data_IF_491362269560
#
_entry.id   IF_491362269560
#
_cell.length_a   1.000
_cell.length_b   1.000
_cell.length_c   1.000
_cell.angle_alpha   90.00
_cell.angle_beta   90.00
_cell.angle_gamma   90.00
#
_symmetry.space_group_name_H-M   'P 1'
#
loop_
_entity.id
_entity.type
_entity.pdbx_description
1 polymer ?
#
# COMPACT_ATOMS: atom_id res chain seq x y z
N UNK A 1 22.61 14.17 -8.27
CA UNK A 1 22.84 15.48 -7.60
C UNK A 1 21.65 16.12 -8.56
N UNK A 2 20.92 17.18 -8.88
CA UNK A 2 20.17 18.04 -9.53
C UNK A 2 20.45 19.35 -9.37
N UNK A 3 21.67 20.25 -9.44
CA UNK A 3 22.05 21.10 -9.70
C UNK A 3 21.26 21.98 -10.83
N UNK A 4 20.07 22.74 -10.60
CA UNK A 4 19.50 23.76 -11.46
C UNK A 4 17.97 23.99 -10.29
N UNK A 5 18.04 25.04 -9.90
CA UNK A 5 18.10 26.43 -9.92
C UNK A 5 16.79 27.65 -10.30
N UNK A 6 15.81 26.50 -10.43
CA UNK A 6 14.52 26.87 -10.74
C UNK A 6 13.87 26.92 -9.38
N UNK A 7 13.24 27.89 -8.62
CA UNK A 7 12.46 28.11 -7.90
C UNK A 7 11.43 28.27 -8.79
N UNK A 8 9.83 27.92 -8.38
CA UNK A 8 8.83 28.86 -9.42
C UNK A 8 8.85 29.92 -9.29
N UNK A 9 8.70 30.83 -10.17
CA UNK A 9 8.67 32.28 -10.69
C UNK A 9 7.83 33.18 -9.78
N UNK A 10 6.71 32.59 -9.23
CA UNK A 10 5.91 32.74 -7.99
C UNK A 10 6.42 31.93 -6.73
N UNK A 11 6.73 32.50 -5.90
CA UNK A 11 7.08 31.23 -4.31
C UNK A 11 5.70 31.90 -3.83
N UNK A 12 4.45 32.61 -3.35
CA UNK A 12 3.41 33.28 -2.71
C UNK A 12 2.57 32.10 -3.11
N UNK A 13 2.57 31.22 -3.42
CA UNK A 13 1.78 30.23 -3.28
C UNK A 13 2.36 28.90 -2.93
N UNK A 14 3.76 28.94 -2.35
CA UNK A 14 4.30 28.10 -1.92
C UNK A 14 4.53 28.33 -0.16
N UNK A 15 3.66 28.13 0.60
CA UNK A 15 3.35 28.52 2.10
C UNK A 15 3.84 28.03 3.12
N UNK A 16 4.12 26.49 2.56
CA UNK A 16 4.79 25.51 3.31
C UNK A 16 6.24 24.88 2.72
N UNK A 17 7.15 25.47 1.88
CA UNK A 17 8.32 25.97 1.52
C UNK A 17 9.21 25.88 2.89
N UNK A 18 9.24 26.84 3.71
CA UNK A 18 10.17 26.80 4.61
C UNK A 18 10.03 24.96 5.62
N UNK A 19 8.82 24.39 5.09
CA UNK A 19 9.04 22.61 5.42
C UNK A 19 9.31 22.08 4.19
N UNK A 20 9.52 22.14 3.83
CA UNK A 20 9.64 21.21 1.89
C UNK A 20 11.16 20.72 2.76
N UNK A 21 11.35 19.14 2.13
CA UNK A 21 12.84 18.76 2.05
C UNK A 21 14.24 19.45 1.40
N UNK A 22 13.48 20.28 -0.13
CA UNK A 22 14.22 20.94 -0.17
C UNK A 22 14.71 21.81 -0.15
N UNK A 23 14.71 23.03 1.30
CA UNK A 23 15.42 23.49 1.79
C UNK A 23 16.39 23.25 2.73
N UNK A 24 16.36 22.18 3.42
CA UNK A 24 16.89 21.01 3.87
C UNK A 24 18.22 21.16 3.09
N UNK A 25 17.95 20.85 1.77
CA UNK A 25 19.08 20.16 0.56
C UNK A 25 19.73 21.48 0.07
N UNK A 26 18.62 22.74 -0.20
CA UNK A 26 20.07 23.93 -0.06
C UNK A 26 20.42 24.24 0.88
N UNK A 27 20.22 24.01 2.09
CA UNK A 27 21.37 24.20 3.17
C UNK A 27 22.40 22.97 3.51
N UNK A 28 22.10 22.05 2.38
CA UNK A 28 23.54 21.62 2.67
C UNK A 28 23.48 20.11 3.13
N UNK A 29 22.05 20.08 3.86
CA UNK A 29 21.40 18.46 4.29
C UNK A 29 21.21 17.56 3.36
N UNK A 30 22.02 16.27 3.30
CA UNK A 30 21.86 15.32 2.62
C UNK A 30 20.27 14.92 2.97
N UNK A 31 19.13 14.67 2.26
CA UNK A 31 17.98 14.01 2.92
C UNK A 31 17.62 12.35 1.12
N UNK A 32 18.33 11.27 2.01
CA UNK A 32 17.93 10.40 1.08
C UNK A 32 16.62 9.67 1.38
N UNK A 33 15.56 9.80 0.51
CA UNK A 33 14.88 8.87 0.66
C UNK A 33 14.95 7.35 0.50
N UNK A 34 14.75 6.03 1.32
CA UNK A 34 14.96 5.11 0.73
C UNK A 34 13.69 4.69 0.75
N UNK A 35 13.10 4.10 -0.34
CA UNK A 35 12.05 3.25 -0.82
C UNK A 35 12.24 2.58 -0.31
N UNK A 36 11.41 1.15 0.31
CA UNK A 36 11.39 -0.14 0.63
C UNK A 36 10.32 -0.47 -0.16
N UNK A 37 10.68 -2.11 -1.04
CA UNK A 37 9.49 -3.03 -1.27
C UNK A 37 9.41 -4.13 0.02
N UNK A 38 8.64 -4.41 0.82
CA UNK A 38 8.06 -5.37 1.28
C UNK A 38 8.29 -6.68 0.40
N UNK A 39 8.98 -7.68 0.96
CA UNK A 39 8.87 -8.98 0.61
C UNK A 39 7.75 -9.63 1.36
N UNK A 40 6.76 -9.80 0.55
CA UNK A 40 5.88 -10.73 0.81
C UNK A 40 6.28 -12.17 -0.04
N UNK A 41 5.40 -13.18 0.33
CA UNK A 41 5.43 -14.58 -0.41
C UNK A 41 5.39 -14.64 -2.07
N UNK A 42 4.02 -14.12 -1.97
CA UNK A 42 2.69 -14.26 -2.33
C UNK A 42 3.40 -13.67 -4.05
N UNK A 43 3.91 -12.30 -4.00
CA UNK A 43 4.56 -11.52 -5.00
C UNK A 43 5.70 -11.91 -5.81
N UNK A 44 6.22 -13.18 -4.81
CA UNK A 44 7.40 -13.78 -5.84
C UNK A 44 7.35 -15.57 -6.01
N UNK A 45 6.02 -15.50 -5.90
CA UNK A 45 5.88 -17.14 -5.89
C UNK A 45 4.19 -17.30 -6.74
N UNK A 46 4.04 -16.40 -7.44
CA UNK A 46 2.42 -16.16 -7.90
C UNK A 46 2.24 -17.25 -8.83
N UNK A 47 3.27 -17.99 -9.63
CA UNK A 47 2.75 -18.99 -10.45
C UNK A 47 2.87 -20.55 -9.32
N UNK A 48 3.38 -20.09 -7.97
CA UNK A 48 2.76 -21.37 -6.67
C UNK A 48 1.44 -20.86 -6.51
N UNK A 49 0.71 -20.18 -6.21
CA UNK A 49 -0.50 -19.73 -5.61
C UNK A 49 -1.01 -20.82 -6.60
N UNK A 50 -2.22 -21.89 -5.50
CA UNK A 50 -3.37 -22.39 -5.74
C UNK A 50 -4.02 -21.58 -6.79
N UNK A 51 -4.95 -22.99 -7.30
CA UNK A 51 -5.46 -21.86 -8.29
C UNK A 51 -7.32 -21.71 -7.96
N UNK A 52 -7.46 -22.52 -6.76
CA UNK A 52 -8.86 -21.90 -6.06
C UNK A 52 -9.24 -20.63 -5.61
N UNK A 53 -7.47 -20.65 -4.46
CA UNK A 53 -7.55 -18.94 -3.72
C UNK A 53 -7.12 -17.91 -5.68
N UNK A 54 -6.40 -18.01 -6.10
CA UNK A 54 -6.33 -17.23 -7.95
C UNK A 54 -7.70 -16.84 -8.07
N UNK A 55 -8.08 -18.01 -8.24
CA UNK A 55 -9.73 -17.46 -8.84
C UNK A 55 -10.29 -16.55 -8.19
N UNK A 56 -10.63 -16.31 -6.14
CA UNK A 56 -10.77 -15.63 -5.87
C UNK A 56 -10.26 -14.60 -5.88
N UNK A 57 -8.81 -14.11 -6.13
CA UNK A 57 -8.33 -13.00 -6.39
C UNK A 57 -8.38 -12.39 -7.52
N UNK A 58 -9.04 -13.08 -8.32
CA UNK A 58 -9.54 -13.00 -9.81
C UNK A 58 -10.78 -12.43 -10.01
N UNK A 59 -12.01 -12.78 -9.58
CA UNK A 59 -13.20 -12.63 -9.05
C UNK A 59 -13.56 -11.13 -8.42
N UNK A 60 -12.46 -10.64 -7.39
CA UNK A 60 -12.44 -10.03 -6.53
C UNK A 60 -11.50 -8.71 -7.15
N UNK A 61 -10.79 -8.34 -8.00
CA UNK A 61 -9.80 -7.92 -8.87
C UNK A 61 -8.71 -7.68 -8.25
N UNK A 62 -8.43 -8.42 -7.16
CA UNK A 62 -7.35 -8.06 -6.58
C UNK A 62 -5.92 -8.52 -7.26
N UNK A 63 -6.48 -10.01 -8.14
CA UNK A 63 -5.13 -10.40 -9.24
C UNK A 63 -3.81 -9.88 -9.80
N UNK A 64 -4.86 -8.35 -10.48
CA UNK A 64 -3.99 -7.48 -11.20
C UNK A 64 -3.16 -6.42 -10.66
N UNK A 65 -2.74 -6.56 -8.92
CA UNK A 65 -2.12 -5.96 -8.14
C UNK A 65 -0.58 -6.75 -8.61
N UNK A 66 -0.66 -8.34 -8.80
CA UNK A 66 0.18 -9.17 -8.56
C UNK A 66 1.34 -9.11 -9.93
N UNK A 67 1.13 -8.86 -11.17
CA UNK A 67 1.23 -8.21 -12.02
C UNK A 67 2.27 -6.96 -11.93
N UNK A 68 2.52 -5.86 -11.28
CA UNK A 68 2.59 -4.46 -10.93
C UNK A 68 3.62 -4.96 -9.49
N UNK A 69 3.58 -5.94 -8.98
CA UNK A 69 4.08 -6.50 -7.36
C UNK A 69 5.95 -6.90 -8.05
N UNK A 70 6.53 -6.66 -9.12
CA UNK A 70 7.66 -7.41 -9.36
C UNK A 70 8.31 -5.95 -10.26
N UNK A 71 8.03 -4.62 -10.25
CA UNK A 71 8.68 -3.39 -10.40
C UNK A 71 9.20 -3.11 -9.57
N UNK A 72 10.97 -2.70 -10.44
CA UNK A 72 12.12 -2.26 -9.78
C UNK A 72 11.72 -0.71 -9.79
N UNK A 73 12.53 -0.35 -8.26
CA UNK A 73 12.34 0.64 -7.56
C UNK A 73 13.59 1.57 -8.04
N UNK A 74 13.36 2.89 -8.60
CA UNK A 74 14.62 3.67 -9.47
C UNK A 74 13.98 5.28 -7.87
N UNK A 75 15.23 4.68 -7.08
CA UNK A 75 15.86 5.13 -6.22
C UNK A 75 15.67 7.22 -6.74
N UNK A 76 16.62 7.21 -7.65
CA UNK A 76 17.23 8.88 -7.95
C UNK A 76 15.68 9.41 -8.62
N UNK A 77 14.81 8.86 -9.24
CA UNK A 77 13.52 8.92 -9.74
C UNK A 77 12.38 9.22 -8.54
N UNK A 78 12.70 8.16 -7.29
CA UNK A 78 11.45 8.64 -6.81
C UNK A 78 11.97 9.68 -5.66
N UNK A 79 13.09 10.15 -5.46
CA UNK A 79 13.69 11.25 -4.85
C UNK A 79 13.55 12.48 -5.38
N UNK A 80 13.86 12.35 -6.96
CA UNK A 80 13.59 13.55 -7.67
C UNK A 80 11.77 13.93 -7.50
N UNK A 81 10.75 13.25 -7.82
CA UNK A 81 9.60 13.05 -7.28
C UNK A 81 9.30 13.80 -6.15
N UNK A 82 9.35 13.45 -5.59
CA UNK A 82 9.25 13.87 -3.52
C UNK A 82 9.93 15.36 -3.80
N UNK A 83 10.95 15.63 -4.17
CA UNK A 83 11.45 17.03 -3.97
C UNK A 83 10.57 18.16 -5.21
N UNK A 84 10.00 17.43 -5.97
CA UNK A 84 8.91 18.45 -6.67
C UNK A 84 7.69 18.20 -5.97
N UNK A 85 7.10 17.22 -5.41
CA UNK A 85 5.65 17.24 -5.00
C UNK A 85 5.53 18.68 -4.13
N UNK A 86 3.91 19.20 -3.97
CA UNK A 86 3.58 20.40 -3.36
C UNK A 86 2.37 19.89 -2.28
N UNK A 87 2.68 20.08 -1.33
CA UNK A 87 1.43 19.25 -0.33
C UNK A 87 0.29 20.31 -0.30
N UNK A 88 0.14 21.36 -0.71
CA UNK A 88 -0.41 22.86 -0.90
C UNK A 88 -1.25 22.54 -2.17
N UNK A 89 -0.89 21.91 -3.36
CA UNK A 89 -1.96 21.56 -4.50
C UNK A 89 -1.94 19.70 -4.80
N UNK A 90 -1.12 19.53 -3.74
CA UNK A 90 -1.21 17.63 -4.09
C UNK A 90 -0.80 17.52 -5.45
N UNK A 91 0.28 18.02 -5.95
CA UNK A 91 0.51 18.10 -7.48
C UNK A 91 2.41 18.06 -7.31
N UNK A 92 3.44 17.83 -8.52
CA UNK A 92 4.40 17.91 -9.27
C UNK A 92 4.44 18.96 -9.54
N UNK A 93 5.34 19.46 -9.56
CA UNK A 93 6.21 20.83 -9.82
C UNK A 93 6.72 20.34 -10.97
N UNK A 94 6.79 20.08 -12.02
CA UNK A 94 7.52 19.98 -13.15
C UNK A 94 8.17 21.18 -14.02
N UNK A 95 8.58 20.91 -15.02
CA UNK A 95 9.88 21.74 -15.64
C UNK A 95 8.46 22.55 -16.60
N UNK A 96 7.53 21.69 -17.12
CA UNK A 96 6.20 21.63 -18.01
C UNK A 96 5.05 22.25 -17.74
N UNK A 97 4.71 21.78 -15.91
CA UNK A 97 4.02 22.71 -15.68
C UNK A 97 3.82 21.49 -14.31
N UNK A 98 2.29 21.86 -13.68
CA UNK A 98 1.71 21.11 -12.54
C UNK A 98 1.58 19.01 -13.16
N UNK A 99 0.83 18.43 -12.11
CA UNK A 99 0.81 17.19 -12.42
C UNK A 99 0.46 16.30 -11.10
N UNK A 100 -0.49 15.74 -11.29
CA UNK A 100 -0.93 14.77 -10.12
C UNK A 100 -1.50 13.59 -10.59
N UNK A 101 -1.13 13.02 -9.92
CA UNK A 101 -1.72 11.21 -9.75
C UNK A 101 -3.20 11.41 -9.60
N UNK A 102 -4.10 10.47 -10.52
CA UNK A 102 -5.62 10.89 -10.16
C UNK A 102 -6.26 9.13 -9.76
N UNK A 103 -7.83 8.92 -9.85
CA UNK A 103 -8.41 8.18 -9.36
C UNK A 103 -7.90 6.48 -10.61
N UNK A 104 -8.10 7.49 -11.81
CA UNK A 104 -8.09 6.82 -13.19
C UNK A 104 -6.34 5.91 -12.93
N UNK A 105 -5.74 7.11 -12.86
CA UNK A 105 -4.10 6.41 -12.64
C UNK A 105 -3.97 5.16 -11.74
N UNK A 106 -4.57 5.34 -10.83
CA UNK A 106 -4.70 3.61 -9.53
C UNK A 106 -5.22 3.04 -10.16
N UNK A 107 -6.58 3.36 -10.70
CA UNK A 107 -7.64 2.12 -10.89
C UNK A 107 -6.89 1.42 -12.59
N UNK A 108 -6.51 2.48 -13.90
CA UNK A 108 -5.73 1.39 -14.84
C UNK A 108 -4.45 1.20 -14.18
N UNK A 109 -3.49 1.70 -13.56
CA UNK A 109 -2.36 0.66 -13.34
C UNK A 109 -2.46 -0.59 -12.01
N UNK A 110 -3.42 -0.48 -11.27
CA UNK A 110 -3.80 -1.51 -10.22
C UNK A 110 -5.18 -1.92 -10.04
N UNK A 111 -6.12 -2.14 -11.39
CA UNK A 111 -7.05 -2.52 -11.76
C UNK A 111 -8.11 -2.65 -10.85
N UNK A 112 -7.98 -1.42 -9.64
CA UNK A 112 -8.93 -1.27 -8.45
C UNK A 112 -10.02 -0.30 -8.69
N UNK A 113 -11.64 -0.77 -8.13
CA UNK A 113 -12.32 -0.08 -8.21
C UNK A 113 -12.60 1.37 -7.87
N UNK A 114 -13.16 2.22 -8.34
CA UNK A 114 -12.90 3.55 -8.06
C UNK A 114 -14.43 3.76 -7.06
N UNK A 115 -15.50 3.61 -7.56
CA UNK A 115 -16.55 3.15 -7.01
C UNK A 115 -16.82 2.50 -5.85
N UNK A 116 -17.42 2.73 -5.07
CA UNK A 116 -17.47 1.94 -3.49
C UNK A 116 -17.81 2.56 -2.03
N UNK A 117 -18.03 2.32 -1.24
CA UNK A 117 -17.94 2.37 0.16
C UNK A 117 -16.49 2.82 0.89
N UNK A 118 -16.04 3.75 1.29
CA UNK A 118 -14.80 3.92 2.08
C UNK A 118 -14.23 2.68 2.48
N UNK A 119 -12.43 2.70 2.30
CA UNK A 119 -12.10 2.00 3.12
C UNK A 119 -11.60 2.43 4.49
N UNK A 120 -12.38 2.55 5.47
CA UNK A 120 -11.97 2.69 6.88
C UNK A 120 -12.60 1.45 7.81
N UNK A 121 -11.51 1.01 8.06
CA UNK A 121 -11.75 0.15 8.82
C UNK A 121 -11.94 -0.11 10.74
N UNK A 122 -12.12 -0.52 11.39
CA UNK A 122 -11.97 -0.58 12.87
C UNK A 122 -10.77 -0.58 13.39
N UNK A 123 -10.30 0.36 14.12
CA UNK A 123 -8.88 -0.15 15.15
C UNK A 123 -8.52 -0.03 16.69
N UNK A 124 -10.22 -0.67 16.74
CA UNK A 124 -10.02 -1.58 18.27
C UNK A 124 -11.56 -2.32 18.33
N UNK A 125 -10.76 -3.73 19.11
CA UNK A 125 -11.95 -4.88 19.14
C UNK A 125 -10.93 -5.94 19.93
N UNK A 126 -11.36 -6.93 19.60
CA UNK A 126 -10.41 -8.56 19.85
C UNK A 126 -9.86 -8.71 18.23
N UNK A 127 -8.92 -8.51 18.36
CA UNK A 127 -8.15 -8.62 16.95
C UNK A 127 -7.59 -10.32 16.74
N UNK A 128 -6.98 -10.71 18.06
CA UNK A 128 -7.30 -11.94 17.96
C UNK A 128 -8.37 -13.25 17.78
N UNK A 129 -9.29 -12.70 17.73
CA UNK A 129 -10.37 -13.38 17.74
C UNK A 129 -11.06 -13.01 16.13
N UNK A 130 -10.67 -11.62 15.34
CA UNK A 130 -11.28 -11.34 14.11
C UNK A 130 -9.58 -12.27 13.35
N UNK A 131 -8.60 -12.45 13.69
CA UNK A 131 -7.45 -13.50 13.11
C UNK A 131 -8.04 -15.16 13.26
N UNK A 132 -8.31 -15.40 14.04
CA UNK A 132 -9.41 -16.87 14.37
C UNK A 132 -10.66 -17.03 13.05
N UNK A 133 -11.02 -16.30 13.21
CA UNK A 133 -12.64 -16.04 12.39
C UNK A 133 -11.90 -16.00 11.45
N UNK A 134 -11.43 -15.28 10.66
CA UNK A 134 -11.12 -14.84 9.59
C UNK A 134 -10.09 -15.63 8.67
N UNK A 135 -8.97 -16.04 9.19
CA UNK A 135 -7.76 -16.52 8.86
C UNK A 135 -7.55 -18.00 9.46
N UNK A 136 -8.24 -18.62 10.44
CA UNK A 136 -8.64 -19.49 11.10
C UNK A 136 -7.31 -19.79 12.02
N UNK A 137 -6.68 -18.88 12.42
CA UNK A 137 -5.18 -18.95 13.09
C UNK A 137 -5.12 -17.92 14.15
N UNK A 138 -4.45 -18.03 15.47
CA UNK A 138 -4.64 -17.09 16.27
C UNK A 138 -3.00 -16.74 16.17
N UNK A 139 -2.66 -15.57 15.79
CA UNK A 139 -1.15 -14.80 15.88
C UNK A 139 -0.83 -15.42 17.21
N UNK A 140 0.63 -15.36 17.35
CA UNK A 140 1.57 -15.36 18.58
C UNK A 140 1.84 -13.97 19.10
N UNK A 141 1.82 -13.98 20.41
CA UNK A 141 1.86 -12.61 20.92
C UNK A 141 2.97 -11.48 20.67
N UNK A 142 3.68 -12.07 20.19
CA UNK A 142 5.08 -11.43 19.79
C UNK A 142 5.11 -11.00 18.37
N UNK A 143 3.73 -11.38 17.66
CA UNK A 143 3.49 -11.34 16.11
C UNK A 143 2.60 -10.11 15.99
N UNK A 144 1.59 -9.74 16.83
CA UNK A 144 1.13 -8.52 16.95
C UNK A 144 1.67 -7.52 17.58
N UNK A 145 1.72 -6.04 17.00
CA UNK A 145 2.21 -5.36 17.82
C UNK A 145 1.01 -4.28 18.07
N UNK A 146 0.15 -3.52 18.62
CA UNK A 146 -0.84 -2.86 18.73
C UNK A 146 -1.78 -2.98 17.71
N UNK A 147 -2.27 -2.31 17.13
CA UNK A 147 -3.09 -2.71 15.63
C UNK A 147 -2.76 -3.51 14.32
N UNK A 148 -1.61 -4.48 14.67
CA UNK A 148 -0.69 -4.06 13.22
C UNK A 148 -0.10 -5.80 13.51
N UNK A 149 0.18 -6.75 12.48
CA UNK A 149 0.98 -7.81 12.20
C UNK A 149 1.34 -8.05 11.42
N UNK A 150 2.46 -9.01 11.81
CA UNK A 150 3.95 -9.12 10.77
C UNK A 150 3.85 -9.77 10.03
N UNK A 151 4.41 -9.27 8.81
CA UNK A 151 4.73 -10.06 7.44
C UNK A 151 5.13 -11.53 7.35
N UNK A 152 6.19 -11.42 8.54
CA UNK A 152 6.82 -12.59 8.38
C UNK A 152 6.06 -13.87 8.98
N UNK A 153 4.69 -13.74 9.83
CA UNK A 153 4.11 -14.70 10.46
C UNK A 153 3.21 -15.09 9.14
N UNK A 154 2.65 -13.87 8.66
CA UNK A 154 1.36 -14.24 7.27
C UNK A 154 1.76 -15.08 6.17
N UNK A 155 3.43 -14.43 5.74
CA UNK A 155 4.10 -15.34 4.82
C UNK A 155 4.31 -16.93 5.23
N UNK A 156 4.69 -17.10 6.74
CA UNK A 156 4.92 -18.47 7.15
C UNK A 156 3.86 -19.53 6.90
N UNK A 157 2.72 -18.75 7.70
CA UNK A 157 1.25 -19.75 7.81
C UNK A 157 0.46 -19.88 6.32
N UNK A 158 1.01 -18.82 5.55
CA UNK A 158 0.01 -19.42 4.54
C UNK A 158 0.51 -19.22 2.87
N UNK A 159 1.78 -20.25 3.08
CA UNK A 159 2.13 -20.73 1.63
C UNK A 159 2.05 -21.67 1.19
N UNK A 160 1.56 -22.76 1.71
CA UNK A 160 0.99 -24.09 0.98
C UNK A 160 -0.67 -24.37 1.53
N UNK A 161 -1.35 -23.94 0.68
CA UNK A 161 -2.90 -24.68 0.88
C UNK A 161 -2.76 -26.36 0.98
N UNK A 162 -3.23 -26.92 1.65
CA UNK A 162 -3.64 -28.48 1.96
C UNK A 162 -4.61 -28.89 0.57
N UNK A 163 -4.32 -29.65 0.10
CA UNK A 163 -5.05 -31.27 -1.13
C UNK A 163 -6.34 -30.66 -0.88
N UNK A 164 -6.74 -31.27 0.65
CA UNK A 164 -8.40 -31.45 0.48
C UNK A 164 -8.84 -30.20 1.79
N UNK A 165 -8.30 -28.94 1.33
CA UNK A 165 -8.76 -27.77 2.09
C UNK A 165 -10.18 -27.33 1.74
N UNK A 166 -11.31 -27.07 2.49
CA UNK A 166 -12.14 -26.75 2.29
C UNK A 166 -12.47 -25.21 1.71
N UNK A 167 -13.48 -25.10 1.27
CA UNK A 167 -13.96 -23.61 0.54
C UNK A 167 -13.32 -22.69 1.43
N UNK A 168 -13.88 -23.26 3.17
CA UNK A 168 -13.84 -21.88 4.00
C UNK A 168 -12.04 -21.45 4.52
N UNK A 169 -11.51 -22.80 4.16
CA UNK A 169 -10.09 -22.73 4.41
C UNK A 169 -9.22 -21.85 3.07
N UNK A 170 -9.82 -22.38 1.92
CA UNK A 170 -9.66 -21.55 0.72
C UNK A 170 -9.61 -19.77 0.33
N UNK A 171 -10.83 -20.04 1.15
CA UNK A 171 -10.80 -18.19 1.74
C UNK A 171 -10.08 -17.57 2.41
N UNK A 172 -9.64 -18.06 3.48
CA UNK A 172 -8.90 -17.79 4.68
C UNK A 172 -7.49 -17.65 3.89
N UNK A 173 -7.14 -18.26 2.89
CA UNK A 173 -6.19 -18.29 2.51
C UNK A 173 -6.02 -16.77 1.41
N UNK A 174 -7.34 -16.95 1.21
CA UNK A 174 -7.60 -15.34 -0.16
C UNK A 174 -7.58 -14.25 0.66
N UNK A 175 -8.17 -14.55 1.86
CA UNK A 175 -8.54 -13.08 3.21
C UNK A 175 -6.82 -12.26 3.06
N UNK A 176 -6.34 -13.30 3.66
CA UNK A 176 -4.54 -13.64 3.73
C UNK A 176 -3.57 -12.81 2.96
N UNK A 177 -4.00 -13.25 1.61
CA UNK A 177 -3.02 -13.12 0.06
C UNK A 177 -3.36 -11.34 0.15
N UNK A 178 -4.97 -11.13 0.24
CA UNK A 178 -5.65 -10.05 0.04
C UNK A 178 -4.76 -9.12 1.09
N UNK A 179 -4.83 -9.11 2.17
CA UNK A 179 -4.12 -8.29 3.53
C UNK A 179 -2.50 -8.12 2.97
N UNK A 180 -2.05 -9.07 2.78
CA UNK A 180 -0.77 -9.23 2.20
C UNK A 180 -0.75 -7.95 1.05
N UNK A 181 -1.42 -7.90 0.09
CA UNK A 181 -1.38 -7.09 -1.27
C UNK A 181 -1.84 -5.46 -0.40
N UNK A 182 -2.57 -5.51 0.72
CA UNK A 182 -2.94 -4.29 1.07
C UNK A 182 -2.33 -3.61 1.44
N UNK A 183 -1.40 -4.35 2.56
CA UNK A 183 -0.08 -4.07 3.91
C UNK A 183 1.34 -3.47 3.01
N UNK A 184 1.27 -3.99 2.16
CA UNK A 184 2.63 -3.90 1.42
C UNK A 184 2.72 -3.10 0.39
N UNK A 185 1.54 -3.20 -0.54
CA UNK A 185 1.59 -2.47 -2.01
C UNK A 185 0.50 -1.25 -1.78
N UNK A 186 -0.72 -1.38 -1.46
CA UNK A 186 -1.47 -0.68 -1.72
C UNK A 186 -1.64 0.38 -0.73
N UNK A 187 -1.39 -0.30 0.84
CA UNK A 187 -1.20 1.07 1.70
C UNK A 187 -0.24 0.69 2.83
N UNK A 188 0.62 0.46 2.70
CA UNK A 188 2.18 0.03 3.15
C UNK A 188 2.11 1.20 4.55
N UNK A 189 2.81 0.62 5.43
CA UNK A 189 2.96 1.83 6.33
C UNK A 189 4.89 1.61 6.55
N UNK A 190 4.98 2.71 7.37
CA UNK A 190 6.78 2.88 7.59
C UNK A 190 7.72 2.00 8.69
N UNK A 191 7.11 0.97 9.01
CA UNK A 191 7.42 -0.09 9.52
C UNK A 191 8.07 -1.06 8.42
N UNK A 192 7.79 -1.10 7.26
CA UNK A 192 8.77 -2.67 6.50
C UNK A 192 7.94 -3.55 6.60
N UNK A 193 7.55 -3.94 7.67
CA UNK A 193 7.07 -5.36 8.14
C UNK A 193 5.83 -5.56 8.74
N UNK A 194 4.67 -4.98 9.00
CA UNK A 194 3.38 -4.97 9.49
C UNK A 194 2.88 -4.57 8.49
N UNK A 195 1.27 -5.38 8.45
CA UNK A 195 -0.23 -4.55 7.85
C UNK A 195 -0.90 -4.39 8.92
N UNK A 196 -1.76 -3.21 9.15
CA UNK A 196 -2.95 -3.11 10.47
C UNK A 196 -3.92 -4.10 9.89
N UNK A 197 -4.33 -3.96 11.00
CA UNK A 197 -5.59 -5.39 11.05
C UNK A 197 -6.95 -4.69 10.95
N UNK A 198 -6.97 -3.50 10.88
CA UNK A 198 -8.56 -2.27 10.38
C UNK A 198 -8.98 -3.23 9.04
N UNK A 199 -7.81 -3.74 8.10
CA UNK A 199 -8.53 -4.15 6.80
C UNK A 199 -9.08 -5.43 6.80
N UNK A 200 -8.66 -6.63 7.72
CA UNK A 200 -9.11 -7.33 8.25
C UNK A 200 -10.93 -7.86 7.85
N UNK A 201 -11.63 -6.97 8.53
CA UNK A 201 -12.76 -6.91 8.75
C UNK A 201 -13.36 -6.55 7.64
N UNK A 202 -12.62 -5.63 6.89
CA UNK A 202 -13.13 -5.54 5.28
C UNK A 202 -13.39 -6.72 4.01
N UNK A 203 -12.24 -7.62 4.84
CA UNK A 203 -12.31 -8.63 4.12
C UNK A 203 -13.32 -10.01 4.16
N UNK A 204 -14.29 -9.89 5.31
CA UNK A 204 -14.92 -10.96 6.27
C UNK A 204 -15.84 -11.39 5.22
N UNK A 205 -16.52 -10.57 4.46
CA UNK A 205 -17.34 -10.75 3.13
C UNK A 205 -16.60 -10.53 2.01
N UNK A 206 -16.26 -11.83 1.33
CA UNK A 206 -15.63 -11.93 0.19
C UNK A 206 -15.93 -11.17 -1.43
N UNK A 207 -17.68 -11.73 -1.19
CA UNK A 207 -18.37 -11.13 -1.98
C UNK A 207 -18.80 -9.78 -2.00
N UNK A 208 -18.33 -9.07 -0.68
CA UNK A 208 -18.59 -7.40 -0.86
C UNK A 208 -17.19 -6.48 -1.41
N UNK A 209 -16.38 -6.88 -1.37
CA UNK A 209 -14.44 -6.65 -1.23
C UNK A 209 -14.59 -5.48 -2.32
N UNK A 210 -15.52 -6.36 -3.35
CA UNK A 210 -15.04 -5.58 -4.91
C UNK A 210 -15.64 -3.85 -4.50
N UNK A 211 -16.83 -3.95 -3.83
CA UNK A 211 -17.47 -2.71 -3.41
C UNK A 211 -16.82 -1.65 -3.10
N UNK A 212 -15.86 -1.61 -2.21
CA UNK A 212 -15.21 -0.85 -1.64
C UNK A 212 -13.96 0.20 -2.55
N UNK A 213 -14.12 1.45 -2.48
CA UNK A 213 -13.66 2.42 -3.22
C UNK A 213 -11.89 2.13 -3.14
N UNK A 214 -11.33 1.02 -3.41
CA UNK A 214 -9.73 0.93 -3.10
C UNK A 214 -8.57 1.90 -3.33
N UNK A 215 -9.75 2.30 -4.93
CA UNK A 215 -8.51 3.51 -5.47
C UNK A 215 -8.28 4.34 -4.95
N UNK A 216 -9.32 4.85 -4.43
CA UNK A 216 -9.23 5.90 -3.50
C UNK A 216 -8.43 6.05 -1.90
N UNK A 217 -8.71 4.73 -1.52
CA UNK A 217 -7.88 4.35 -0.10
C UNK A 217 -6.23 4.28 -0.83
N UNK A 218 -6.15 3.76 -1.98
CA UNK A 218 -4.66 4.19 -2.33
C UNK A 218 -3.89 5.40 -2.72
N UNK A 219 -4.94 6.11 -3.48
CA UNK A 219 -4.35 7.48 -3.94
C UNK A 219 -4.28 8.23 -2.52
N UNK A 220 -4.88 8.23 -1.46
CA UNK A 220 -5.53 8.75 -0.42
C UNK A 220 -3.71 8.48 0.74
N UNK A 221 -3.53 7.34 0.37
CA UNK A 221 -2.40 6.82 1.35
C UNK A 221 -1.02 7.57 0.54
N UNK A 222 -1.17 7.27 -0.87
CA UNK A 222 0.05 8.07 -1.29
C UNK A 222 -0.11 9.23 -1.29
N UNK A 223 -0.99 10.13 -1.60
CA UNK A 223 -0.49 11.49 -1.34
C UNK A 223 0.30 11.88 0.19
N UNK A 224 -0.71 11.43 1.38
CA UNK A 224 -0.10 11.01 2.87
C UNK A 224 1.35 10.70 2.52
N UNK A 225 1.68 9.63 1.87
CA UNK A 225 3.32 9.56 1.85
C UNK A 225 4.14 10.20 1.24
N UNK A 226 3.72 10.51 0.47
CA UNK A 226 3.92 12.28 -0.90
C UNK A 226 4.41 13.41 0.54
N UNK A 227 3.41 13.63 0.97
CA UNK A 227 3.53 14.96 1.92
C UNK A 227 4.48 14.82 3.14
N UNK A 228 4.23 13.31 3.93
CA UNK A 228 5.33 12.70 4.70
C UNK A 228 6.96 12.89 4.17
N UNK A 229 7.10 12.40 3.14
CA UNK A 229 7.98 12.42 2.46
C UNK A 229 8.66 13.61 2.56
N UNK A 230 7.89 14.71 2.30
CA UNK A 230 8.06 16.15 1.84
C UNK A 230 8.66 17.31 2.76
N UNK A 231 8.15 16.96 3.97
CA UNK A 231 8.22 17.47 5.35
C UNK A 231 9.42 16.66 6.21
#
# INVERSE_FOLDING_TARGET
MAFARHLPVDMSLLRLQDKHVVKAIWEGIERVLRPRRHAIWIAKHVNEVDARVMNILEAIGFSHILKVSNMEINHVLVNALVERWRMETHTFHLPLGESTITLEDVALQLGLPIEGHDVTGISSGPLTLFCQQLLGHVPPKNTIRGNKIKFSWLNNTFRLLPDDATHEVVEQYAREYMLLLIGSILMPDTSASMVHLMYLPLLADLHTVANYSWASGVLSCLYRSLDHATT
#
